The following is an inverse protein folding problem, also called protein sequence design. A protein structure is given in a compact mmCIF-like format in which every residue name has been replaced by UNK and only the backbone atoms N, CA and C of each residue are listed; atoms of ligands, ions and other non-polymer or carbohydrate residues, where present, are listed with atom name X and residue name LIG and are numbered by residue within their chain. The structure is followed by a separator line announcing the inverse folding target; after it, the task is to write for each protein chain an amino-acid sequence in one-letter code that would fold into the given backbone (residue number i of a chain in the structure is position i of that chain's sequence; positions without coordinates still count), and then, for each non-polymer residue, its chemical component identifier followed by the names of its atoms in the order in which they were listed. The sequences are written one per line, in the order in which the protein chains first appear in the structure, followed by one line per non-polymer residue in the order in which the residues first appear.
data_IF_435022483525
#
_entry.id   IF_435022483525
#
_cell.length_a   1.000
_cell.length_b   1.000
_cell.length_c   1.000
_cell.angle_alpha   90.00
_cell.angle_beta   90.00
_cell.angle_gamma   90.00
#
_symmetry.space_group_name_H-M   'P 1'
#
loop_
_entity.id
_entity.type
_entity.pdbx_description
1 polymer ?
#
# COMPACT_ATOMS: atom_id res chain seq x y z
N UNK A 1 5.16 -40.35 -8.35
CA UNK A 1 5.89 -38.82 -8.90
C UNK A 1 4.89 -38.20 -9.76
N UNK A 2 4.38 -39.27 -11.25
CA UNK A 2 4.12 -38.35 -12.39
C UNK A 2 2.27 -38.93 -11.74
N UNK A 3 1.97 -40.23 -11.91
CA UNK A 3 0.38 -40.65 -11.09
C UNK A 3 0.35 -39.72 -10.02
N UNK A 4 1.26 -39.75 -9.07
CA UNK A 4 1.13 -38.22 -7.84
C UNK A 4 0.23 -37.48 -8.03
N UNK A 5 0.69 -36.94 -9.06
CA UNK A 5 1.00 -35.10 -9.90
C UNK A 5 -0.48 -35.53 -10.50
N UNK A 6 -0.65 -36.34 -11.23
CA UNK A 6 -2.12 -36.70 -11.85
C UNK A 6 -3.67 -36.49 -10.63
N UNK A 7 -2.90 -37.61 -9.78
CA UNK A 7 -4.15 -37.95 -8.57
C UNK A 7 -4.75 -36.79 -8.40
N UNK A 8 -3.37 -35.81 -8.16
CA UNK A 8 -3.54 -34.55 -6.84
C UNK A 8 -4.11 -33.17 -8.32
N UNK A 9 -4.10 -33.64 -9.17
CA UNK A 9 -4.53 -33.02 -10.06
C UNK A 9 -6.36 -32.83 -10.66
N UNK A 10 -6.46 -34.34 -10.58
CA UNK A 10 -7.84 -34.70 -10.53
C UNK A 10 -8.43 -34.58 -9.46
N UNK A 11 -7.82 -34.51 -8.40
CA UNK A 11 -8.59 -33.88 -6.55
C UNK A 11 -8.82 -32.43 -7.20
N UNK A 12 -8.07 -32.10 -7.30
CA UNK A 12 -8.11 -30.02 -7.30
C UNK A 12 -9.20 -30.08 -8.23
N UNK A 13 -9.46 -30.20 -9.57
CA UNK A 13 -10.33 -29.91 -10.74
C UNK A 13 -11.61 -30.58 -10.55
N UNK A 14 -11.86 -31.90 -9.38
CA UNK A 14 -12.95 -32.06 -9.13
C UNK A 14 -13.86 -31.60 -7.74
N UNK A 15 -12.80 -31.12 -6.74
CA UNK A 15 -12.88 -29.70 -6.04
C UNK A 15 -13.36 -28.39 -6.68
N UNK A 16 -12.74 -27.99 -7.70
CA UNK A 16 -12.93 -26.52 -8.19
C UNK A 16 -14.57 -27.27 -9.04
N UNK A 17 -14.71 -27.79 -9.76
CA UNK A 17 -16.14 -28.47 -10.11
C UNK A 17 -17.62 -28.60 -8.82
N UNK A 18 -17.27 -28.99 -7.93
CA UNK A 18 -17.94 -29.29 -6.68
C UNK A 18 -17.88 -27.93 -6.36
N UNK A 19 -17.31 -26.71 -5.70
CA UNK A 19 -17.08 -25.47 -5.67
C UNK A 19 -18.49 -25.05 -6.39
N UNK A 20 -18.13 -25.31 -7.82
CA UNK A 20 -19.43 -24.72 -8.99
C UNK A 20 -20.44 -24.96 -9.08
N UNK A 21 -20.62 -26.79 -8.57
CA UNK A 21 -21.72 -26.89 -8.12
C UNK A 21 -22.81 -26.10 -7.11
N UNK A 22 -21.93 -25.78 -6.23
CA UNK A 22 -22.55 -25.77 -4.31
C UNK A 22 -22.00 -26.77 -3.70
N UNK A 23 -21.78 -28.17 -4.26
CA UNK A 23 -21.42 -29.38 -3.56
C UNK A 23 -20.90 -29.54 -2.19
N UNK A 24 -21.44 -29.11 -1.51
CA UNK A 24 -20.47 -29.50 0.14
C UNK A 24 -19.88 -30.74 0.19
N UNK A 25 -20.15 -31.61 -0.13
CA UNK A 25 -19.41 -32.86 0.21
C UNK A 25 -18.47 -32.93 -0.66
N UNK A 26 -18.47 -32.24 -2.14
CA UNK A 26 -17.28 -32.84 -2.89
C UNK A 26 -16.09 -31.63 -2.31
N UNK A 27 -16.58 -30.49 -1.98
CA UNK A 27 -15.50 -29.33 -1.58
C UNK A 27 -14.93 -30.15 -0.38
N UNK A 28 -15.49 -30.84 0.91
CA UNK A 28 -14.95 -30.70 2.07
C UNK A 28 -13.90 -32.53 1.74
N UNK A 29 -14.14 -33.18 0.32
CA UNK A 29 -13.73 -34.14 0.26
C UNK A 29 -12.13 -33.99 -0.22
N UNK A 30 -11.61 -35.40 0.30
CA UNK A 30 -10.18 -34.73 0.51
C UNK A 30 -8.84 -33.52 1.16
N UNK A 31 -9.99 -32.94 2.50
CA UNK A 31 -9.54 -32.15 3.02
C UNK A 31 -9.20 -32.92 4.23
N UNK A 32 -8.07 -32.04 5.44
CA UNK A 32 -7.45 -33.15 6.20
C UNK A 32 -8.51 -32.14 7.43
N UNK A 33 -8.68 -33.03 8.96
CA UNK A 33 -9.52 -32.59 9.86
C UNK A 33 -8.96 -31.64 10.65
N UNK A 34 -7.64 -31.16 10.20
CA UNK A 34 -6.73 -30.19 10.77
C UNK A 34 -6.67 -29.06 10.17
N UNK A 35 -6.98 -28.86 8.76
CA UNK A 35 -6.80 -28.03 7.65
C UNK A 35 -6.84 -26.60 7.92
N UNK A 36 -5.43 -25.94 7.62
CA UNK A 36 -5.72 -24.57 7.78
C UNK A 36 -5.85 -23.62 6.53
N UNK A 37 -6.95 -23.14 6.63
CA UNK A 37 -7.10 -21.80 5.31
C UNK A 37 -7.07 -20.45 5.98
N UNK A 38 -6.29 -19.91 4.69
CA UNK A 38 -6.43 -18.40 4.59
C UNK A 38 -7.14 -17.86 3.08
N UNK A 39 -7.96 -17.51 3.97
CA UNK A 39 -8.44 -16.62 2.61
C UNK A 39 -8.61 -15.62 2.20
N UNK A 40 -9.58 -14.91 1.55
CA UNK A 40 -9.95 -13.70 1.04
C UNK A 40 -10.81 -13.05 1.96
N UNK A 41 -12.05 -13.49 2.42
CA UNK A 41 -12.81 -12.49 2.99
C UNK A 41 -12.27 -13.05 4.55
N UNK A 42 -12.80 -12.24 5.55
CA UNK A 42 -12.50 -12.43 6.70
C UNK A 42 -12.93 -14.00 7.48
N UNK A 43 -12.42 -14.70 8.58
CA UNK A 43 -11.07 -13.74 9.51
C UNK A 43 -9.62 -13.73 8.98
N UNK A 44 -9.34 -12.26 9.67
CA UNK A 44 -7.50 -12.10 9.39
C UNK A 44 -6.64 -13.00 9.87
N UNK A 45 -6.97 -13.61 10.98
CA UNK A 45 -6.15 -15.12 11.63
C UNK A 45 -6.34 -16.09 11.06
N UNK A 46 -7.04 -16.43 9.48
CA UNK A 46 -7.56 -17.54 8.81
C UNK A 46 -8.72 -18.47 9.87
N UNK A 47 -8.92 -19.72 9.05
CA UNK A 47 -9.71 -20.08 9.76
C UNK A 47 -8.82 -21.71 9.78
N UNK A 48 -9.24 -22.69 11.01
CA UNK A 48 -8.57 -23.79 11.31
C UNK A 48 -9.59 -24.79 11.46
N UNK A 49 -9.42 -26.04 10.91
CA UNK A 49 -10.19 -27.22 10.89
C UNK A 49 -11.28 -27.44 10.03
N UNK A 50 -11.49 -28.64 9.95
CA UNK A 50 -12.41 -29.16 8.90
C UNK A 50 -14.63 -28.57 9.05
N UNK A 51 -14.73 -28.27 10.47
CA UNK A 51 -15.73 -27.70 10.64
C UNK A 51 -15.98 -26.42 10.57
N UNK A 52 -15.08 -25.37 10.87
CA UNK A 52 -14.67 -24.07 10.37
C UNK A 52 -14.84 -23.73 9.63
N UNK A 53 -13.74 -25.05 8.33
CA UNK A 53 -13.69 -24.58 6.97
C UNK A 53 -15.31 -24.60 6.07
N UNK A 54 -16.02 -25.77 6.58
CA UNK A 54 -17.19 -25.83 6.13
C UNK A 54 -18.07 -24.70 6.33
N UNK A 55 -17.93 -23.60 7.65
CA UNK A 55 -18.69 -22.80 7.46
C UNK A 55 -18.44 -21.27 6.75
N UNK A 56 -17.17 -21.57 5.73
CA UNK A 56 -17.12 -20.54 4.85
C UNK A 56 -17.38 -20.47 3.84
N UNK A 57 -17.85 -21.77 3.48
CA UNK A 57 -18.84 -22.18 2.11
C UNK A 57 -19.61 -21.14 1.34
N UNK A 58 -21.05 -21.73 2.23
CA UNK A 58 -22.38 -21.34 1.65
C UNK A 58 -22.16 -19.99 1.40
N UNK A 59 -22.23 -18.48 1.94
CA UNK A 59 -22.25 -17.34 1.18
C UNK A 59 -21.80 -17.56 -0.34
N UNK A 60 -20.32 -18.07 -0.09
CA UNK A 60 -19.43 -18.47 -1.22
C UNK A 60 -20.73 -18.99 -2.57
N UNK A 61 -21.40 -20.07 -2.22
CA UNK A 61 -22.14 -20.94 -2.71
C UNK A 61 -23.32 -20.22 -3.60
N UNK A 62 -23.86 -19.52 -2.04
CA UNK A 62 -24.85 -17.88 -2.77
C UNK A 62 -24.47 -17.16 -3.63
N UNK A 63 -22.95 -16.46 -3.96
CA UNK A 63 -22.73 -15.54 -4.94
C UNK A 63 -22.57 -16.37 -6.48
N UNK A 64 -21.82 -18.12 -5.77
CA UNK A 64 -22.03 -18.11 -6.90
C UNK A 64 -23.10 -18.67 -7.93
N UNK A 65 -24.10 -18.64 -7.29
CA UNK A 65 -25.37 -19.18 -7.86
C UNK A 65 -26.33 -17.72 -8.33
N UNK A 66 -25.53 -16.03 -8.57
CA UNK A 66 -25.48 -15.58 -9.17
C UNK A 66 -25.18 -15.31 -10.41
N UNK A 67 -24.07 -16.67 -10.69
CA UNK A 67 -23.58 -16.36 -12.32
C UNK A 67 -21.79 -15.93 -12.14
N UNK A 68 -21.74 -15.55 -11.07
CA UNK A 68 -20.31 -15.66 -10.67
C UNK A 68 -19.36 -17.13 -11.21
N UNK A 69 -18.08 -16.38 -11.72
CA UNK A 69 -17.26 -17.55 -12.24
C UNK A 69 -16.31 -18.05 -11.24
N UNK A 70 -15.98 -19.61 -11.16
CA UNK A 70 -14.81 -19.95 -10.80
C UNK A 70 -14.04 -21.65 -11.21
N UNK A 71 -13.30 -20.73 -12.49
CA UNK A 71 -12.80 -21.85 -12.86
C UNK A 71 -11.02 -21.89 -12.66
N UNK A 72 -10.44 -22.48 -12.65
CA UNK A 72 -8.89 -23.20 -12.66
C UNK A 72 -8.51 -22.49 -14.37
N UNK A 73 -7.86 -21.73 -14.74
CA UNK A 73 -7.10 -21.57 -15.86
C UNK A 73 -5.67 -22.04 -15.88
N UNK A 74 -4.82 -22.24 -14.79
CA UNK A 74 -3.62 -22.96 -14.70
C UNK A 74 -3.26 -23.42 -13.49
N UNK A 75 -2.71 -24.65 -13.53
CA UNK A 75 -2.77 -25.57 -12.48
C UNK A 75 -0.73 -26.13 -12.63
N UNK A 76 -0.20 -26.25 -11.76
CA UNK A 76 0.94 -27.02 -11.50
C UNK A 76 1.01 -27.75 -10.11
N UNK A 77 1.70 -28.77 -10.32
CA UNK A 77 1.90 -29.92 -8.96
C UNK A 77 3.22 -29.98 -9.21
N UNK A 78 3.88 -29.99 -7.75
CA UNK A 78 4.91 -31.23 -7.17
C UNK A 78 4.47 -31.92 -6.16
N UNK A 79 4.69 -33.25 -6.52
CA UNK A 79 4.61 -34.46 -5.84
C UNK A 79 5.41 -34.92 -5.07
N UNK A 80 6.59 -35.18 -3.76
CA UNK A 80 6.73 -35.93 -3.17
C UNK A 80 6.07 -37.36 -2.83
N UNK A 81 6.79 -38.32 -1.97
CA UNK A 81 6.24 -39.16 -1.79
C UNK A 81 4.95 -39.46 -0.94
N UNK A 82 5.36 -38.25 0.39
CA UNK A 82 4.29 -38.20 1.48
C UNK A 82 3.80 -36.86 1.42
N UNK A 83 4.30 -35.37 0.84
CA UNK A 83 3.65 -34.35 0.78
C UNK A 83 3.80 -33.97 -0.60
N UNK A 84 2.74 -32.83 -1.05
CA UNK A 84 2.98 -32.17 -2.58
C UNK A 84 2.60 -30.41 -2.24
N UNK A 85 2.85 -29.99 -3.03
CA UNK A 85 2.01 -28.54 -3.17
C UNK A 85 1.78 -28.18 -4.41
N UNK A 86 0.48 -27.18 -4.27
CA UNK A 86 0.04 -27.14 -5.95
C UNK A 86 0.20 -25.74 -6.17
N UNK A 87 0.07 -25.06 -7.11
CA UNK A 87 -0.52 -23.59 -7.35
C UNK A 87 -1.15 -23.02 -8.26
N UNK A 88 -1.87 -22.52 -8.34
CA UNK A 88 -3.20 -22.42 -9.48
C UNK A 88 -3.14 -20.52 -9.58
N UNK A 89 -3.96 -20.59 -10.63
CA UNK A 89 -4.47 -18.94 -11.39
C UNK A 89 -5.88 -19.69 -11.56
N UNK A 90 -6.64 -19.20 -10.88
CA UNK A 90 -8.45 -19.26 -11.35
C UNK A 90 -9.23 -17.25 -11.19
N UNK A 91 -9.90 -17.95 -12.48
CA UNK A 91 -10.63 -17.09 -12.91
C UNK A 91 -11.68 -17.31 -11.90
N UNK A 92 -11.79 -16.40 -10.23
CA UNK A 92 -12.84 -15.71 -9.60
C UNK A 92 -13.64 -14.56 -10.11
N UNK A 93 -14.77 -14.12 -10.36
CA UNK A 93 -15.23 -12.95 -10.05
C UNK A 93 -16.54 -13.32 -10.77
N UNK A 94 -17.75 -12.30 -10.82
CA UNK A 94 -18.39 -12.18 -11.60
C UNK A 94 -18.51 -11.08 -12.99
N UNK A 95 -19.41 -11.53 -14.20
CA UNK A 95 -19.09 -10.55 -15.34
C UNK A 95 -19.00 -9.26 -14.99
N UNK A 96 -19.74 -8.66 -14.01
CA UNK A 96 -19.42 -7.02 -13.80
C UNK A 96 -17.62 -6.98 -13.35
N UNK A 97 -17.30 -7.66 -12.93
CA UNK A 97 -15.67 -7.44 -12.37
C UNK A 97 -14.80 -7.95 -13.35
N UNK A 98 -14.92 -8.81 -14.27
CA UNK A 98 -14.22 -9.22 -15.58
C UNK A 98 -14.27 -7.91 -16.63
N UNK A 99 -15.53 -7.41 -16.80
CA UNK A 99 -16.03 -6.11 -17.57
C UNK A 99 -14.78 -5.05 -17.20
N UNK A 100 -15.04 -4.69 -15.88
CA UNK A 100 -14.02 -3.44 -15.23
C UNK A 100 -12.71 -4.00 -15.22
N UNK A 101 -12.37 -5.71 -14.64
CA UNK A 101 -10.70 -5.79 -14.96
C UNK A 101 -10.51 -7.30 -15.22
N UNK A 102 -10.30 -7.67 -16.86
CA UNK A 102 -10.62 -8.72 -17.25
C UNK A 102 -9.40 -9.72 -16.67
N UNK A 103 -8.08 -9.31 -16.54
CA UNK A 103 -7.17 -9.76 -15.88
C UNK A 103 -7.31 -9.90 -14.48
N UNK A 104 -8.45 -9.77 -13.13
CA UNK A 104 -8.19 -10.25 -12.31
C UNK A 104 -8.63 -11.72 -12.04
N UNK A 105 -7.39 -12.11 -11.16
CA UNK A 105 -7.21 -14.12 -10.66
C UNK A 105 -6.78 -13.77 -9.62
N UNK A 106 -7.38 -14.65 -9.44
CA UNK A 106 -6.97 -15.32 -7.77
C UNK A 106 -6.07 -16.54 -8.00
N UNK A 107 -5.42 -16.35 -7.23
CA UNK A 107 -4.22 -17.66 -6.65
C UNK A 107 -4.14 -18.44 -5.94
N UNK A 108 -4.01 -19.11 -5.97
CA UNK A 108 -4.29 -20.55 -5.22
C UNK A 108 -2.97 -21.28 -4.67
N UNK A 109 -2.52 -21.88 -3.29
CA UNK A 109 -1.79 -22.76 -2.93
C UNK A 109 -2.31 -23.65 -2.37
N UNK A 110 -1.78 -24.89 -2.38
CA UNK A 110 -2.18 -25.82 -1.95
C UNK A 110 -1.18 -26.52 -1.32
N UNK A 111 -0.98 -27.09 0.09
CA UNK A 111 -0.69 -27.94 1.08
C UNK A 111 -1.22 -28.92 1.16
N UNK A 112 -0.27 -30.38 0.31
CA UNK A 112 -0.92 -31.40 0.91
C UNK A 112 -0.33 -32.78 1.27
N UNK A 113 -0.56 -33.38 1.92
CA UNK A 113 0.33 -34.79 2.36
C UNK A 113 -1.04 -35.66 2.33
N UNK A 114 -0.15 -37.31 2.04
CA UNK A 114 -0.74 -38.30 2.16
C UNK A 114 -1.18 -39.00 3.49
N UNK A 115 -2.01 -39.48 3.29
CA UNK A 115 -2.62 -39.89 4.59
C UNK A 115 -3.62 -41.49 3.84
N UNK A 116 -3.10 -42.61 4.88
CA UNK A 116 -3.55 -43.79 4.87
C UNK A 116 -3.54 -44.02 3.32
N UNK A 117 -2.22 -43.66 2.31
CA UNK A 117 -2.56 -43.88 1.12
C UNK A 117 -3.35 -43.15 -0.26
N UNK A 118 -3.93 -42.07 0.27
CA UNK A 118 -4.90 -40.92 -0.09
C UNK A 118 -4.21 -39.54 -0.25
N UNK A 119 -4.26 -38.68 -0.95
CA UNK A 119 -3.42 -37.31 -1.00
C UNK A 119 -4.74 -36.40 -0.26
N UNK A 120 -4.33 -35.51 0.82
CA UNK A 120 -5.53 -34.63 0.95
C UNK A 120 -4.75 -33.05 1.77
N UNK A 121 -6.05 -32.45 1.21
CA UNK A 121 -5.35 -31.08 1.17
C UNK A 121 -5.21 -30.49 2.95
N UNK A 122 -4.07 -30.17 3.57
CA UNK A 122 -4.02 -29.70 4.60
C UNK A 122 -3.89 -28.26 4.96
N UNK A 123 -3.70 -27.56 3.60
CA UNK A 123 -3.15 -25.96 3.27
C UNK A 123 -3.76 -25.28 2.77
N UNK A 124 -4.86 -24.33 2.67
CA UNK A 124 -5.54 -23.34 1.46
C UNK A 124 -4.80 -22.29 1.57
N UNK A 125 -4.53 -21.34 0.50
CA UNK A 125 -4.21 -19.95 0.59
C UNK A 125 -4.95 -19.66 -0.94
N UNK A 126 -5.96 -18.33 -0.23
CA UNK A 126 -6.46 -17.97 -1.55
C UNK A 126 -6.12 -16.01 -1.38
N UNK A 127 -5.33 -15.86 -2.81
CA UNK A 127 -5.37 -14.51 -2.41
C UNK A 127 -5.56 -13.88 -3.81
N UNK A 128 -5.91 -12.40 -4.26
CA UNK A 128 -6.32 -11.83 -5.42
C UNK A 128 -4.62 -10.94 -4.97
N UNK A 129 -4.41 -11.03 -6.45
CA UNK A 129 -2.76 -9.81 -6.55
C UNK A 129 -3.54 -8.32 -6.00
N UNK A 130 -3.21 -7.65 -5.39
CA UNK A 130 -3.32 -5.95 -5.14
C UNK A 130 -2.76 -5.23 -6.42
N UNK A 131 -4.36 -4.83 -7.02
CA UNK A 131 -4.46 -4.07 -7.97
C UNK A 131 -4.82 -2.54 -7.97
N UNK A 132 -4.46 -1.51 -8.24
CA UNK A 132 -4.01 -0.58 -7.50
C UNK A 132 -5.44 0.25 -8.04
N UNK A 133 -6.57 -0.40 -8.27
CA UNK A 133 -7.81 -0.30 -8.76
C UNK A 133 -9.05 -0.99 -8.44
N UNK A 134 -8.66 -1.87 -7.32
CA UNK A 134 -10.27 -2.35 -7.38
C UNK A 134 -10.50 -2.39 -5.91
N UNK A 135 -11.37 -1.80 -5.38
CA UNK A 135 -11.94 -1.55 -4.12
C UNK A 135 -11.16 -1.93 -3.08
N UNK A 136 -10.19 -1.50 -2.69
CA UNK A 136 -8.99 -1.32 -1.26
C UNK A 136 -9.73 -1.16 0.26
N UNK A 137 -10.22 -2.94 0.54
CA UNK A 137 -10.46 -3.36 1.95
C UNK A 137 -10.53 -1.60 2.63
N UNK A 138 -11.64 -1.33 3.43
CA UNK A 138 -12.15 0.10 3.73
C UNK A 138 -10.77 0.90 4.26
N UNK A 139 -9.98 -0.13 5.25
CA UNK A 139 -8.74 0.62 5.86
C UNK A 139 -7.34 0.88 4.60
N UNK A 140 -7.21 -0.42 3.44
CA UNK A 140 -6.29 0.34 2.62
C UNK A 140 -6.92 1.31 1.37
N UNK A 141 -8.21 1.31 1.37
CA UNK A 141 -8.60 2.39 0.56
C UNK A 141 -8.79 4.02 1.30
N UNK A 142 -8.93 3.94 2.43
CA UNK A 142 -8.74 4.90 3.65
C UNK A 142 -7.26 5.16 3.57
N UNK A 143 -6.66 4.52 3.74
CA UNK A 143 -4.92 4.53 3.84
C UNK A 143 -4.83 5.77 2.18
N UNK A 144 -5.02 4.93 1.00
CA UNK A 144 -4.81 5.67 -0.31
C UNK A 144 -5.35 7.11 -0.65
N UNK A 145 -6.39 7.31 0.30
CA UNK A 145 -7.00 8.24 0.57
C UNK A 145 -6.46 9.32 1.12
N UNK A 146 -6.23 8.78 2.04
CA UNK A 146 -5.46 9.85 3.07
C UNK A 146 -3.62 10.03 2.56
N UNK A 147 -3.21 9.25 1.92
CA UNK A 147 -1.97 9.19 1.27
C UNK A 147 -2.17 10.54 0.31
N UNK A 148 -2.87 10.53 -0.68
CA UNK A 148 -3.79 11.59 -1.94
C UNK A 148 -4.15 13.03 -0.91
N UNK A 149 -4.97 12.80 0.20
CA UNK A 149 -4.65 14.26 1.05
C UNK A 149 -3.57 15.17 1.39
N UNK A 150 -2.41 14.18 2.01
CA UNK A 150 -1.53 14.27 2.20
C UNK A 150 -0.77 14.92 1.23
N UNK A 151 -0.79 14.25 -0.19
CA UNK A 151 -0.14 14.35 -1.25
C UNK A 151 -0.36 15.95 -1.69
N UNK A 152 -1.92 16.35 -1.37
CA UNK A 152 -2.80 17.71 -1.68
C UNK A 152 -1.93 18.98 -0.48
N UNK A 153 -1.90 18.49 0.54
CA UNK A 153 -0.93 19.71 1.46
C UNK A 153 -0.02 20.10 1.09
N UNK A 154 0.97 19.14 -0.13
CA UNK A 154 2.44 19.19 0.08
C UNK A 154 1.90 20.31 -1.58
N UNK A 155 1.18 19.69 -2.48
CA UNK A 155 0.57 20.99 -3.84
C UNK A 155 -0.03 21.99 -3.39
N UNK A 156 -0.35 22.37 -2.55
CA UNK A 156 -1.20 23.61 -1.75
C UNK A 156 -0.03 24.22 -1.28
N UNK A 157 1.02 23.56 -0.45
CA UNK A 157 2.45 24.43 -0.16
C UNK A 157 2.97 25.00 -1.21
N UNK A 158 3.27 23.96 -2.07
CA UNK A 158 3.46 24.58 -3.57
C UNK A 158 3.09 26.07 -4.37
N UNK A 159 1.66 25.59 -4.36
CA UNK A 159 1.07 26.69 -5.12
C UNK A 159 1.13 27.92 -4.45
N UNK A 160 0.86 27.95 -2.76
CA UNK A 160 1.43 29.15 -2.10
C UNK A 160 2.69 29.62 -1.69
N UNK A 161 3.48 29.11 -2.00
CA UNK A 161 5.11 29.05 -2.12
C UNK A 161 5.27 30.26 -3.64
N UNK A 162 4.75 29.85 -4.79
CA UNK A 162 4.35 30.35 -5.97
C UNK A 162 4.02 31.71 -5.80
N UNK A 163 2.83 31.53 -5.03
CA UNK A 163 2.33 32.86 -4.96
C UNK A 163 2.25 33.99 -4.25
N UNK A 164 3.58 33.27 -2.83
CA UNK A 164 3.54 34.27 -1.98
C UNK A 164 2.99 33.91 -0.76
N UNK A 165 1.99 33.23 -0.75
CA UNK A 165 1.39 33.34 0.53
C UNK A 165 1.28 32.80 1.96
N UNK A 166 1.64 33.74 2.89
CA UNK A 166 2.15 32.81 3.87
C UNK A 166 1.56 32.60 4.86
N UNK A 167 -0.01 32.82 4.69
CA UNK A 167 -1.43 32.58 5.46
C UNK A 167 -1.40 30.93 4.80
N UNK A 168 -1.55 30.40 3.48
CA UNK A 168 -1.61 29.47 2.50
C UNK A 168 -0.29 28.12 3.80
N UNK A 169 0.66 28.88 3.38
CA UNK A 169 1.73 28.00 3.72
C UNK A 169 1.88 27.57 5.40
N UNK A 170 1.01 28.60 5.98
CA UNK A 170 0.42 28.15 7.79
C UNK A 170 -0.37 27.21 7.94
N UNK A 171 -1.53 26.88 6.70
CA UNK A 171 -2.66 26.03 7.13
C UNK A 171 -2.69 25.04 7.44
N UNK A 172 -1.47 24.07 7.69
CA UNK A 172 -1.64 22.65 7.66
C UNK A 172 -0.20 22.66 8.41
N UNK A 173 -0.04 23.44 9.19
CA UNK A 173 1.54 23.50 10.45
C UNK A 173 0.21 23.56 12.06
N UNK A 174 0.75 22.12 12.39
CA UNK A 174 0.36 22.20 13.84
C UNK A 174 0.69 23.06 15.18
N UNK A 175 0.65 23.83 15.54
CA UNK A 175 0.41 24.82 16.88
C UNK A 175 1.68 24.50 16.94
N UNK A 176 1.65 23.44 17.77
CA UNK A 176 2.49 22.64 18.59
C UNK A 176 4.04 21.67 17.55
N UNK A 177 4.10 22.23 16.44
CA UNK A 177 5.07 21.64 15.52
C UNK A 177 6.63 21.65 16.10
N UNK A 178 7.01 20.86 16.40
CA UNK A 178 8.71 20.91 16.04
C UNK A 178 9.28 21.07 14.58
N UNK A 179 10.56 21.86 14.29
CA UNK A 179 10.99 21.83 13.17
C UNK A 179 12.54 21.46 13.19
N UNK A 180 13.58 21.08 12.47
CA UNK A 180 14.63 21.42 12.02
C UNK A 180 14.42 22.34 10.29
N UNK A 181 15.15 23.26 10.78
CA UNK A 181 15.32 24.44 9.33
C UNK A 181 16.52 23.97 8.76
N UNK A 182 17.19 23.97 7.96
CA UNK A 182 18.65 24.59 7.11
C UNK A 182 18.88 25.70 8.13
N UNK A 183 18.31 26.52 8.40
CA UNK A 183 19.32 27.55 9.21
C UNK A 183 18.98 27.81 10.82
N UNK A 184 19.70 28.72 11.58
CA UNK A 184 19.48 29.04 13.35
C UNK A 184 18.27 29.23 13.46
N UNK A 185 17.76 28.98 14.63
CA UNK A 185 18.14 27.67 15.43
C UNK A 185 18.01 26.43 15.33
N UNK A 186 18.88 25.85 15.86
CA UNK A 186 19.15 24.19 16.07
C UNK A 186 17.44 23.75 15.87
N UNK A 187 16.60 23.95 16.57
CA UNK A 187 15.13 23.53 16.62
C UNK A 187 14.44 25.22 16.36
N UNK A 188 13.52 25.12 15.84
CA UNK A 188 12.15 25.79 15.64
C UNK A 188 10.98 25.16 16.62
N UNK A 189 9.98 26.13 17.84
CA UNK A 189 9.40 25.26 18.57
C UNK A 189 8.12 26.07 18.27
N UNK A 190 6.91 25.51 17.74
CA UNK A 190 5.61 26.14 17.76
C UNK A 190 5.54 26.98 16.48
N UNK A 191 4.08 26.64 16.13
CA UNK A 191 3.90 27.35 14.63
C UNK A 191 4.32 28.82 14.05
N UNK A 192 4.11 30.00 15.60
CA UNK A 192 4.69 31.12 15.10
C UNK A 192 6.33 30.94 15.09
N UNK A 193 6.99 29.88 14.98
CA UNK A 193 9.00 30.08 14.92
C UNK A 193 8.62 29.78 13.75
N UNK A 194 8.00 29.04 13.22
CA UNK A 194 7.96 28.75 11.41
C UNK A 194 7.46 29.68 10.48
N UNK A 195 6.34 30.45 10.95
CA UNK A 195 5.76 31.19 10.77
C UNK A 195 6.80 32.44 10.32
N UNK A 196 7.73 32.83 11.02
CA UNK A 196 8.79 33.80 11.11
C UNK A 196 9.59 33.60 10.22
N UNK A 197 10.06 31.84 9.82
CA UNK A 197 11.07 31.52 9.18
C UNK A 197 10.38 31.61 7.73
N UNK A 198 9.59 31.02 7.51
CA UNK A 198 8.27 31.35 6.16
C UNK A 198 8.38 32.34 5.57
N UNK A 199 8.39 33.55 6.20
CA UNK A 199 7.66 35.20 6.19
C UNK A 199 9.09 35.36 5.59
N UNK A 200 10.31 35.18 6.81
CA UNK A 200 12.08 35.91 6.11
C UNK A 200 12.49 34.55 4.56
N UNK A 201 12.16 33.79 4.49
CA UNK A 201 12.32 33.28 3.22
C UNK A 201 11.98 33.36 1.80
N UNK A 202 10.66 33.99 2.13
CA UNK A 202 9.51 34.74 1.10
C UNK A 202 10.46 36.53 1.18
N UNK A 203 10.45 36.85 1.67
CA UNK A 203 11.07 38.15 1.70
C UNK A 203 12.14 37.98 1.31
N UNK A 204 13.28 37.03 1.43
CA UNK A 204 14.53 37.20 0.62
C UNK A 204 14.53 37.10 -0.77
N UNK A 205 13.05 36.89 -1.14
CA UNK A 205 13.33 36.39 -2.71
C UNK A 205 12.41 37.46 -3.38
N UNK A 206 13.45 38.22 -4.43
CA UNK A 206 12.66 39.37 -4.94
C UNK A 206 11.92 39.43 -6.14
N UNK A 207 11.97 38.10 -6.74
CA UNK A 207 11.17 37.72 -8.20
C UNK A 207 10.20 36.19 -7.23
N UNK A 208 10.53 36.12 -8.71
CA UNK A 208 9.72 34.83 -8.45
C UNK A 208 10.53 33.64 -7.65
N UNK A 209 9.29 32.40 -6.93
CA UNK A 209 9.87 31.35 -6.13
C UNK A 209 9.13 30.29 -6.69
N UNK A 210 9.84 29.40 -6.93
CA UNK A 210 9.31 28.09 -6.74
C UNK A 210 9.56 26.64 -5.73
N UNK A 211 8.70 25.72 -5.47
CA UNK A 211 9.25 24.49 -4.50
C UNK A 211 8.57 23.48 -4.75
N UNK A 212 9.34 22.45 -5.29
CA UNK A 212 8.64 20.87 -5.62
C UNK A 212 9.34 20.23 -5.05
N UNK A 213 8.67 18.60 -4.94
CA UNK A 213 9.39 16.93 -4.29
C UNK A 213 9.27 17.10 -5.52
N UNK A 214 10.13 16.01 -6.15
CA UNK A 214 9.68 15.19 -7.29
C UNK A 214 9.96 13.90 -7.05
N UNK A 215 10.37 13.59 -6.20
CA UNK A 215 10.55 12.24 -5.66
C UNK A 215 10.00 12.17 -4.07
N UNK A 216 8.98 12.83 -4.18
CA UNK A 216 8.11 12.34 -3.06
C UNK A 216 7.45 11.20 -2.74
N UNK A 217 7.99 10.45 -1.38
CA UNK A 217 7.43 9.36 -0.94
C UNK A 217 6.69 9.97 0.15
N UNK A 218 5.43 8.97 0.49
CA UNK A 218 4.39 9.20 1.33
C UNK A 218 4.07 7.83 1.70
N UNK A 219 3.91 7.61 3.37
CA UNK A 219 3.32 6.20 3.95
C UNK A 219 2.51 7.42 4.73
N UNK A 220 1.60 6.31 4.74
CA UNK A 220 -0.02 6.46 5.83
C UNK A 220 0.21 5.26 6.94
N UNK A 221 0.05 5.28 7.97
CA UNK A 221 -0.59 4.40 8.73
C UNK A 221 -1.51 4.84 9.98
N UNK A 222 -3.39 4.82 10.00
CA UNK A 222 -3.75 5.41 10.74
C UNK A 222 -3.83 6.81 10.35
N UNK A 223 -3.32 7.36 11.41
CA UNK A 223 -3.62 8.83 11.74
C UNK A 223 -2.26 9.37 11.59
N UNK A 224 -1.25 8.61 11.49
CA UNK A 224 0.16 9.60 11.05
C UNK A 224 0.39 9.13 9.42
N UNK A 225 0.94 10.23 8.91
CA UNK A 225 1.57 9.94 8.17
C UNK A 225 3.30 10.74 8.17
N UNK A 226 4.07 9.67 7.16
CA UNK A 226 5.27 10.78 7.06
C UNK A 226 5.20 10.44 5.61
N UNK A 227 6.19 11.46 5.09
CA UNK A 227 6.49 11.93 3.56
C UNK A 227 8.34 12.45 4.26
N UNK A 228 8.78 11.99 2.56
CA UNK A 228 10.26 12.41 2.80
C UNK A 228 10.56 12.74 0.56
N UNK A 229 11.74 13.50 0.40
CA UNK A 229 12.07 13.13 -0.62
C UNK A 229 13.32 14.90 -0.74
N UNK A 230 13.46 14.99 -1.90
CA UNK A 230 14.23 15.83 -1.73
C UNK A 230 13.86 17.24 -2.71
N UNK A 231 14.08 18.39 -2.14
CA UNK A 231 12.99 19.59 -1.84
C UNK A 231 14.08 20.36 -2.87
N UNK A 232 13.60 20.77 -4.25
CA UNK A 232 13.73 21.32 -5.33
C UNK A 232 13.10 22.71 -4.92
N UNK A 233 14.20 23.78 -4.66
CA UNK A 233 14.23 25.07 -4.52
C UNK A 233 14.38 25.86 -5.74
N UNK A 234 13.65 26.98 -6.40
CA UNK A 234 13.98 27.74 -7.50
C UNK A 234 13.62 28.99 -6.96
N UNK A 235 14.69 30.30 -6.87
CA UNK A 235 14.61 31.72 -6.26
C UNK A 235 15.04 32.56 -7.68
N UNK A 236 14.22 33.31 -7.63
CA UNK A 236 14.91 34.37 -8.49
C UNK A 236 15.54 35.42 -7.90
N UNK A 237 17.17 35.82 -8.52
CA UNK A 237 18.00 36.85 -6.91
C UNK A 237 17.26 38.23 -7.87
N UNK A 238 17.55 39.43 -7.27
CA UNK A 238 17.97 40.72 -7.57
C UNK A 238 18.21 40.99 -9.23
N UNK A 239 19.24 40.25 -9.57
CA UNK A 239 20.08 40.41 -10.87
C UNK A 239 19.71 40.26 -11.65
N UNK A 240 17.93 38.87 -11.57
CA UNK A 240 17.66 38.19 -12.44
C UNK A 240 17.75 37.12 -12.62
N UNK A 241 18.95 36.59 -12.12
CA UNK A 241 19.43 34.84 -12.26
C UNK A 241 18.43 34.21 -10.99
N UNK A 242 17.94 33.17 -11.77
CA UNK A 242 17.44 32.16 -10.92
C UNK A 242 18.39 31.13 -10.34
N UNK A 243 18.75 30.70 -9.09
CA UNK A 243 18.94 29.91 -8.73
C UNK A 243 18.57 28.52 -7.75
N UNK A 244 18.79 27.74 -8.30
CA UNK A 244 18.37 26.18 -8.18
C UNK A 244 18.88 25.29 -6.80
N UNK A 245 18.42 25.62 -5.67
CA UNK A 245 18.73 23.93 -4.88
C UNK A 245 18.19 23.27 -4.80
N UNK A 246 18.67 21.92 -4.25
CA UNK A 246 18.28 21.13 -3.58
C UNK A 246 18.51 20.40 -2.31
N UNK A 247 17.50 20.04 -1.43
CA UNK A 247 18.00 19.61 -0.13
C UNK A 247 17.18 18.37 0.54
N UNK A 248 17.52 17.79 1.75
CA UNK A 248 16.30 16.40 2.07
C UNK A 248 15.58 17.00 2.78
N UNK A 249 14.85 17.01 2.59
CA UNK A 249 13.20 16.71 3.69
C UNK A 249 12.60 15.36 3.99
N UNK A 250 12.28 15.55 5.47
CA UNK A 250 11.12 14.57 6.05
C UNK A 250 10.72 15.32 6.86
N UNK A 251 8.81 14.87 6.46
CA UNK A 251 7.66 15.61 7.38
C UNK A 251 7.03 14.78 7.91
N UNK A 252 6.48 14.76 9.25
CA UNK A 252 5.91 13.74 10.23
C UNK A 252 4.37 14.50 9.94
N UNK A 253 3.18 13.93 9.59
CA UNK A 253 1.71 14.45 9.98
C UNK A 253 1.00 14.00 10.67
N UNK A 254 0.18 14.18 11.22
CA UNK A 254 -0.75 13.46 12.25
C UNK A 254 -2.06 14.49 12.11
N UNK A 255 -2.76 13.37 11.90
CA UNK A 255 -4.76 13.77 11.68
C UNK A 255 -5.34 14.28 13.09
N UNK A 256 -5.64 15.75 12.78
CA UNK A 256 -6.21 16.34 13.99
C UNK A 256 -7.70 16.49 13.32
N UNK A 257 -8.55 16.86 13.82
CA UNK A 257 -10.28 17.61 13.74
C UNK A 257 -10.63 16.80 11.91
N UNK A 258 -10.14 15.83 11.46
CA UNK A 258 -10.55 15.18 10.08
C UNK A 258 -9.45 15.89 9.38
N UNK A 259 -8.38 16.79 9.39
CA UNK A 259 -7.45 16.91 8.69
C UNK A 259 -5.94 16.97 8.89
N UNK A 260 -4.78 16.84 8.11
CA UNK A 260 -3.87 16.20 8.24
C UNK A 260 -2.77 18.16 8.46
N UNK A 261 -2.17 17.80 9.58
CA UNK A 261 -1.57 18.98 10.22
C UNK A 261 0.05 18.55 10.43
N UNK A 262 1.41 19.20 9.87
CA UNK A 262 2.26 19.00 9.94
C UNK A 262 2.95 19.31 11.11
N UNK A 263 3.12 17.99 12.10
CA UNK A 263 3.94 17.95 13.57
C UNK A 263 5.26 18.00 13.89
N UNK A 264 6.10 17.45 12.84
CA UNK A 264 7.53 17.69 12.68
C UNK A 264 7.75 17.89 11.55
N UNK A 265 9.01 18.25 11.14
CA UNK A 265 10.03 18.60 10.05
C UNK A 265 11.13 18.61 10.42
N UNK A 266 11.99 17.88 9.19
CA UNK A 266 13.36 17.94 9.14
C UNK A 266 14.09 18.44 7.57
N UNK A 267 14.75 19.53 7.57
CA UNK A 267 15.23 19.92 6.12
C UNK A 267 17.00 19.99 6.39
N UNK A 268 17.34 19.67 5.54
CA UNK A 268 18.75 19.94 5.86
C UNK A 268 19.55 19.67 4.32
N UNK A 269 20.98 20.60 3.97
CA UNK A 269 21.66 20.08 3.18
C UNK A 269 22.67 19.08 3.93
N UNK A 270 23.80 18.36 2.80
CA UNK A 270 24.71 17.71 3.37
C UNK A 270 25.94 18.64 3.30
N UNK A 271 26.85 18.35 4.05
CA UNK A 271 27.79 19.54 4.39
C UNK A 271 29.48 18.60 3.69
N UNK A 272 30.49 19.31 3.26
CA UNK A 272 31.95 18.80 3.32
C UNK A 272 32.99 18.95 4.16
N UNK A 273 32.99 17.75 4.60
CA UNK A 273 34.00 17.31 5.69
C UNK A 273 35.19 18.14 5.70
N UNK A 274 35.80 18.24 4.82
CA UNK A 274 37.20 19.46 4.60
C UNK A 274 37.07 20.79 5.35
N UNK A 275 35.62 21.42 4.47
CA UNK A 275 35.25 22.94 4.68
C UNK A 275 34.83 23.38 5.63
N UNK A 276 33.76 22.11 6.30
CA UNK A 276 32.68 22.59 7.12
C UNK A 276 31.36 23.02 6.35
N UNK A 277 31.41 23.37 5.01
CA UNK A 277 30.33 24.31 4.10
C UNK A 277 29.43 23.59 4.10
N UNK A 278 28.06 23.96 3.74
CA UNK A 278 27.15 22.89 3.36
C UNK A 278 26.98 22.80 2.07
N UNK A 279 26.34 22.28 1.76
CA UNK A 279 26.57 21.59 -0.17
C UNK A 279 25.15 21.83 -0.56
N UNK A 280 25.16 23.50 -1.72
CA UNK A 280 23.59 23.63 -2.04
C UNK A 280 24.09 23.34 -3.70
N UNK A 281 25.16 22.52 -4.08
CA UNK A 281 25.69 22.80 -5.12
C UNK A 281 24.93 21.24 -5.82
N UNK A 282 25.06 20.24 -5.04
CA UNK A 282 24.86 18.97 -5.23
C UNK A 282 22.85 18.83 -6.75
N UNK A 283 22.93 17.74 -7.05
CA UNK A 283 21.88 17.40 -7.99
C UNK A 283 21.89 16.06 -7.72
N UNK A 284 20.44 15.33 -7.71
CA UNK A 284 20.11 13.66 -8.13
C UNK A 284 21.19 13.14 -8.70
#
# INVERSE_FOLDING_TARGET
MHEDEEQIRTLIEQWAAAVHRGDMNGVLADRSDDIVMFDVPPPCAGVRGIDAYRETWPPFFEWQAQGATFEIESLDVTAGNDVAFAHALLRCGTPEDFAERPENRLRLTLGLRKEHGRWVVAHEHHSFPHTAGGEAAPAAAAAAAAEQEVHAVHRQWFDDTAAKDLDGLMSHIAEDVVSYEHSEPLQHLGVESIREECRRGLEATSGAVGWDVPDLEVLVREDIAVAWGLNRMQAQQPDGETVETWSRGTRVFRRRDGEWVMVHQHVSFPFDPTTGRARTDLRP
#
